data_IF_538573230097
#
_entry.id   IF_538573230097
#
_cell.length_a   1.000
_cell.length_b   1.000
_cell.length_c   1.000
_cell.angle_alpha   90.00
_cell.angle_beta   90.00
_cell.angle_gamma   90.00
#
_symmetry.space_group_name_H-M   'P 1'
#
loop_
_entity.id
_entity.type
_entity.pdbx_description
1 polymer ?
#
# COMPACT_ATOMS: atom_id res chain seq x y z
N UNK A 1 -15.20 8.20 -4.89
CA UNK A 1 -14.47 7.70 -3.53
C UNK A 1 -15.01 7.50 -2.32
N UNK A 2 -15.25 6.45 -1.88
CA UNK A 2 -16.09 6.21 -0.24
C UNK A 2 -15.76 7.75 0.69
N UNK A 3 -14.70 7.91 0.91
CA UNK A 3 -14.66 9.47 1.20
C UNK A 3 -15.77 10.50 0.51
N UNK A 4 -15.87 11.17 0.14
CA UNK A 4 -16.43 12.04 -1.12
C UNK A 4 -17.85 11.26 -0.78
N UNK A 5 -18.87 10.14 -0.53
CA UNK A 5 -19.53 10.03 -0.30
C UNK A 5 -20.05 10.03 0.77
N UNK A 6 -19.16 10.04 1.83
CA UNK A 6 -19.55 10.28 3.53
C UNK A 6 -19.42 11.81 3.63
N UNK A 7 -18.08 12.61 2.29
CA UNK A 7 -18.47 14.31 2.48
C UNK A 7 -20.04 14.71 2.12
N UNK A 8 -20.46 13.98 0.42
CA UNK A 8 -21.72 14.50 0.34
C UNK A 8 -22.79 14.02 1.14
N UNK A 9 -22.74 13.22 2.22
CA UNK A 9 -23.56 12.48 3.35
C UNK A 9 -25.18 12.62 2.61
N UNK A 10 -25.29 12.36 1.18
CA UNK A 10 -27.02 12.62 1.07
C UNK A 10 -27.71 12.02 2.10
N UNK A 11 -28.91 12.63 2.48
CA UNK A 11 -29.91 12.04 3.15
C UNK A 11 -29.69 11.83 4.68
N UNK A 12 -28.20 12.54 5.36
CA UNK A 12 -27.62 12.06 6.55
C UNK A 12 -26.85 10.72 6.17
N UNK A 13 -27.06 9.91 5.71
CA UNK A 13 -26.34 8.56 5.58
C UNK A 13 -25.46 7.86 6.23
N UNK A 14 -24.43 9.06 6.49
CA UNK A 14 -22.93 8.64 6.84
C UNK A 14 -23.23 9.14 8.24
N UNK A 15 -24.27 10.10 9.29
CA UNK A 15 -24.17 10.74 10.12
C UNK A 15 -24.08 9.90 11.48
N UNK A 16 -23.44 9.97 12.29
CA UNK A 16 -22.90 8.72 13.29
C UNK A 16 -22.94 7.24 13.49
N UNK A 17 -21.76 7.30 11.86
CA UNK A 17 -21.58 5.49 11.45
C UNK A 17 -20.04 5.48 11.30
N UNK A 18 -19.70 4.42 11.26
CA UNK A 18 -18.38 3.97 11.89
C UNK A 18 -18.40 3.06 10.02
N UNK A 19 -17.26 3.46 9.31
CA UNK A 19 -17.15 2.76 7.96
C UNK A 19 -15.66 2.41 7.81
N UNK A 20 -15.46 0.95 7.46
CA UNK A 20 -14.01 0.67 7.42
C UNK A 20 -13.72 0.46 5.56
N UNK A 21 -13.17 1.60 5.33
CA UNK A 21 -12.53 1.89 3.87
C UNK A 21 -10.91 1.36 3.65
N UNK A 22 -11.46 0.21 2.64
CA UNK A 22 -10.45 -0.87 2.41
C UNK A 22 -10.58 -1.83 1.32
N UNK A 23 -10.02 -2.40 0.87
CA UNK A 23 -9.91 -3.60 0.21
C UNK A 23 -9.82 -5.57 0.45
N UNK A 24 -10.69 -5.60 0.94
CA UNK A 24 -10.60 -6.64 1.87
C UNK A 24 -9.99 -7.98 0.53
N UNK A 25 -10.21 -7.82 -0.66
CA UNK A 25 -9.06 -8.65 -1.80
C UNK A 25 -7.91 -8.72 -1.87
N UNK A 26 -7.69 -7.28 -1.47
CA UNK A 26 -6.39 -7.03 -1.76
C UNK A 26 -5.00 -7.32 -0.37
N UNK A 27 -5.67 -9.03 0.44
CA UNK A 27 -5.13 -9.49 1.59
C UNK A 27 -4.10 -10.16 1.54
N UNK A 28 -2.67 -9.62 1.57
CA UNK A 28 -1.59 -10.20 1.11
C UNK A 28 -0.44 -10.19 2.74
N UNK A 29 0.65 -11.38 2.91
CA UNK A 29 1.41 -10.90 3.93
C UNK A 29 2.38 -10.03 3.72
N UNK A 30 3.33 -9.85 4.50
CA UNK A 30 4.33 -8.36 4.06
C UNK A 30 5.11 -9.18 3.25
N UNK A 31 5.69 -10.54 3.74
CA UNK A 31 6.94 -11.23 2.72
C UNK A 31 5.93 -10.88 1.50
N UNK A 32 4.48 -11.06 1.07
CA UNK A 32 4.20 -11.24 -0.24
C UNK A 32 4.44 -9.93 -0.88
N UNK A 33 4.21 -9.09 0.19
CA UNK A 33 4.26 -8.09 -0.45
C UNK A 33 5.77 -6.92 -0.79
N UNK A 34 6.63 -7.57 0.24
CA UNK A 34 7.53 -7.30 -0.55
C UNK A 34 8.40 -7.91 -1.85
N UNK A 35 7.48 -9.28 -2.05
CA UNK A 35 8.20 -9.94 -3.25
C UNK A 35 7.73 -9.36 -4.21
N UNK A 36 6.39 -8.98 -4.58
CA UNK A 36 5.38 -8.16 -5.41
C UNK A 36 6.24 -7.35 -5.61
N UNK A 37 6.77 -6.26 -5.05
CA UNK A 37 7.17 -5.22 -5.18
C UNK A 37 8.84 -5.20 -5.64
N UNK A 38 9.76 -6.13 -5.19
CA UNK A 38 10.68 -6.55 -5.96
C UNK A 38 10.71 -6.95 -7.04
N UNK A 39 9.61 -7.88 -7.49
CA UNK A 39 9.08 -8.16 -8.89
C UNK A 39 8.91 -7.44 -9.77
N UNK A 40 8.04 -6.06 -8.92
CA UNK A 40 7.57 -5.23 -10.05
C UNK A 40 8.91 -4.07 -10.35
N UNK A 41 9.81 -4.18 -9.35
CA UNK A 41 10.78 -2.57 -9.31
C UNK A 41 11.59 -3.62 -10.85
N UNK A 42 12.23 -4.91 -11.16
CA UNK A 42 12.63 -5.30 -11.91
C UNK A 42 12.24 -4.91 -13.45
N UNK A 43 10.81 -4.21 -13.45
CA UNK A 43 10.45 -4.07 -14.64
C UNK A 43 10.58 -2.47 -15.33
N UNK A 44 11.11 -1.88 -14.38
CA UNK A 44 11.63 -0.43 -14.43
C UNK A 44 13.05 0.19 -14.58
N UNK A 45 13.80 0.34 -15.27
CA UNK A 45 15.20 0.90 -15.44
C UNK A 45 15.96 1.66 -14.29
N UNK A 46 14.90 2.69 -13.84
CA UNK A 46 15.11 3.33 -12.74
C UNK A 46 15.16 2.82 -11.40
N UNK A 47 14.90 1.54 -11.43
CA UNK A 47 14.69 0.60 -10.18
C UNK A 47 15.19 -0.64 -10.23
N UNK A 48 15.60 -1.29 -11.14
CA UNK A 48 15.84 -2.60 -11.41
C UNK A 48 17.59 -2.86 -10.91
N UNK A 49 18.40 -1.71 -11.50
CA UNK A 49 19.67 -2.61 -10.56
C UNK A 49 19.99 -2.69 -8.95
N UNK A 50 18.76 -1.47 -8.20
CA UNK A 50 18.75 -1.61 -6.82
C UNK A 50 18.04 -3.07 -6.47
N UNK A 51 17.29 -2.87 -7.00
CA UNK A 51 15.94 -4.58 -6.85
C UNK A 51 16.82 -5.97 -7.36
N UNK A 52 18.32 -5.87 -7.53
CA UNK A 52 18.57 -7.00 -8.34
C UNK A 52 20.07 -6.81 -7.05
N UNK A 53 20.21 -6.44 -5.89
CA UNK A 53 20.90 -5.99 -5.44
C UNK A 53 20.40 -6.36 -3.81
N UNK A 54 19.17 -6.14 -3.87
CA UNK A 54 18.22 -6.05 -2.67
C UNK A 54 17.76 -7.22 -2.10
N UNK A 55 17.70 -7.82 -1.14
CA UNK A 55 17.36 -9.06 -0.40
C UNK A 55 16.30 -9.04 0.79
N UNK A 56 15.82 -9.69 0.64
CA UNK A 56 14.59 -10.36 2.03
C UNK A 56 15.27 -10.69 3.17
N UNK A 57 15.55 -10.32 4.21
CA UNK A 57 15.65 -10.57 5.31
C UNK A 57 15.09 -10.76 6.37
N UNK A 58 14.78 -11.98 7.34
CA UNK A 58 13.97 -12.61 7.87
C UNK A 58 14.66 -12.06 9.30
N UNK A 59 13.92 -11.35 10.40
CA UNK A 59 14.15 -10.86 11.49
C UNK A 59 13.04 -11.37 12.76
N UNK A 60 13.27 -11.20 13.87
CA UNK A 60 11.99 -11.11 14.70
C UNK A 60 11.58 -9.99 15.12
N UNK A 61 10.33 -9.96 15.24
CA UNK A 61 9.68 -8.57 15.80
C UNK A 61 10.15 -7.85 16.93
N UNK A 62 11.14 -8.81 17.76
CA UNK A 62 11.47 -8.21 19.08
C UNK A 62 13.03 -7.48 18.71
N UNK A 63 13.86 -8.21 17.50
CA UNK A 63 14.43 -7.54 17.45
C UNK A 63 14.37 -6.21 16.29
N UNK A 64 13.36 -6.24 15.55
CA UNK A 64 13.22 -5.14 14.77
C UNK A 64 12.39 -3.94 15.45
N UNK A 65 11.10 -4.45 15.95
CA UNK A 65 10.14 -3.07 16.87
C UNK A 65 10.80 -3.66 18.42
N UNK A 66 11.33 -3.99 19.07
CA UNK A 66 11.43 -4.11 20.20
C UNK A 66 11.24 -4.93 21.01
N UNK A 67 11.15 -5.26 22.61
CA UNK A 67 10.27 -5.99 23.75
C UNK A 67 9.03 -5.70 23.20
N UNK A 68 8.36 -6.37 23.63
CA UNK A 68 6.90 -6.31 24.24
C UNK A 68 5.83 -5.49 22.81
N UNK A 69 6.26 -5.76 21.27
CA UNK A 69 5.71 -5.22 20.39
C UNK A 69 4.31 -6.54 19.83
N UNK A 70 3.39 -6.64 19.60
CA UNK A 70 2.25 -6.96 19.29
C UNK A 70 1.96 -6.58 18.36
N UNK A 71 1.33 -7.45 17.25
CA UNK A 71 0.40 -6.87 15.51
C UNK A 71 -0.40 -7.92 15.90
N UNK A 72 -1.51 -7.49 15.05
CA UNK A 72 -2.56 -8.59 14.92
C UNK A 72 -2.18 -9.38 13.32
N UNK A 73 -2.67 -10.24 13.26
CA UNK A 73 -2.05 -11.46 12.28
C UNK A 73 -2.95 -11.15 10.94
N UNK A 74 -4.00 -10.75 11.32
CA UNK A 74 -4.85 -9.91 9.92
C UNK A 74 -5.78 -9.55 9.76
N UNK A 75 -5.44 -8.25 8.58
CA UNK A 75 -6.33 -6.98 9.00
C UNK A 75 -7.03 -6.84 7.78
N UNK A 76 -8.07 -7.87 7.78
CA UNK A 76 -9.73 -7.93 6.82
C UNK A 76 -11.16 -6.86 7.24
N UNK A 77 -10.69 -5.88 6.08
CA UNK A 77 -12.00 -4.76 6.72
C UNK A 77 -12.92 -5.73 6.51
N UNK A 78 -14.39 -5.65 7.35
CA UNK A 78 -15.59 -5.59 6.64
C UNK A 78 -16.36 -4.26 6.13
N UNK A 79 -16.65 -4.58 4.94
CA UNK A 79 -17.24 -3.37 4.34
C UNK A 79 -18.41 -3.42 3.78
N UNK A 80 -19.32 -4.26 4.42
CA UNK A 80 -21.03 -4.18 3.64
C UNK A 80 -21.77 -3.38 3.91
N UNK A 81 -21.44 -2.50 4.98
CA UNK A 81 -22.26 -1.33 5.44
C UNK A 81 -21.26 -0.42 4.44
N UNK A 82 -20.71 -0.15 4.13
CA UNK A 82 -19.77 0.77 3.04
C UNK A 82 -20.34 0.49 1.76
N UNK A 83 -20.55 -0.68 1.68
CA UNK A 83 -20.94 -1.24 0.11
C UNK A 83 -22.56 -0.56 -0.20
N UNK A 84 -22.98 -1.11 0.88
CA UNK A 84 -24.59 -1.22 0.50
C UNK A 84 -25.32 0.65 1.13
N UNK A 85 -24.39 1.21 1.91
CA UNK A 85 -24.59 2.42 2.26
C UNK A 85 -24.37 3.58 1.40
N UNK A 86 -23.30 3.88 1.20
CA UNK A 86 -22.21 4.56 0.70
C UNK A 86 -22.14 4.49 -0.84
N UNK A 87 -23.28 2.85 -1.49
CA UNK A 87 -22.68 2.73 -2.84
C UNK A 87 -21.32 2.45 -2.80
N UNK A 88 -20.37 2.50 -2.28
CA UNK A 88 -18.75 2.03 -2.38
C UNK A 88 -18.16 0.91 -2.82
N UNK A 89 -17.56 0.52 -3.90
CA UNK A 89 -16.78 -0.58 -3.92
C UNK A 89 -15.20 -0.34 -3.95
N UNK A 90 -14.29 -1.30 -3.67
CA UNK A 90 -12.69 -0.53 -4.30
C UNK A 90 -12.53 -1.37 -5.25
N UNK A 91 -11.97 -1.39 -6.35
CA UNK A 91 -12.03 -1.68 -7.76
C UNK A 91 -9.98 -1.74 -8.13
N UNK A 92 -9.28 -0.87 -7.20
CA UNK A 92 -8.41 -1.45 -7.67
C UNK A 92 -7.31 -2.40 -7.04
N UNK A 93 -6.36 -3.25 -7.49
CA UNK A 93 -5.92 -4.60 -7.20
C UNK A 93 -4.56 -4.15 -6.41
N UNK A 94 -4.01 -4.75 -5.88
CA UNK A 94 -2.60 -5.03 -5.25
C UNK A 94 -2.00 -4.57 -6.22
N UNK A 95 -2.12 -5.03 -7.16
CA UNK A 95 -0.97 -4.86 -8.80
C UNK A 95 -0.98 -3.48 -9.30
N UNK A 96 -2.04 -3.39 -9.30
CA UNK A 96 -2.50 -1.69 -10.19
C UNK A 96 -2.48 -0.71 -8.84
N UNK A 97 -2.51 -1.01 -7.39
CA UNK A 97 -1.92 0.00 -6.51
C UNK A 97 -0.49 0.22 -6.83
N UNK A 98 0.11 -0.82 -6.52
CA UNK A 98 1.87 -0.91 -6.60
C UNK A 98 2.53 -0.41 -8.18
N UNK A 99 1.91 -0.89 -9.08
CA UNK A 99 1.93 -0.28 -10.82
C UNK A 99 2.27 1.38 -10.43
N UNK A 100 1.25 1.87 -10.35
CA UNK A 100 0.61 3.15 -9.87
C UNK A 100 1.90 4.29 -9.39
N UNK A 101 2.20 3.60 -7.89
CA UNK A 101 3.31 4.06 -7.22
C UNK A 101 4.35 3.94 -7.62
N UNK A 102 4.95 3.19 -8.17
CA UNK A 102 6.15 2.66 -8.83
C UNK A 102 6.49 3.90 -9.76
N UNK A 103 5.04 4.26 -10.72
CA UNK A 103 4.96 5.08 -12.01
C UNK A 103 5.05 6.80 -11.54
N UNK A 104 4.64 6.63 -10.87
CA UNK A 104 4.58 8.16 -9.81
C UNK A 104 5.83 8.70 -9.19
N UNK A 105 6.96 7.48 -8.74
CA UNK A 105 8.00 7.91 -8.35
C UNK A 105 9.10 8.07 -9.23
N UNK A 106 8.62 7.20 -10.20
CA UNK A 106 10.11 6.67 -10.95
C UNK A 106 11.13 8.20 -11.54
N UNK A 107 10.67 9.11 -11.93
CA UNK A 107 11.42 10.27 -12.47
C UNK A 107 11.91 11.33 -10.70
N UNK A 108 11.55 10.72 -9.70
CA UNK A 108 11.97 11.30 -8.52
C UNK A 108 12.79 10.53 -8.03
N UNK A 109 13.05 9.23 -8.37
CA UNK A 109 14.84 8.25 -8.33
C UNK A 109 15.61 8.88 -9.23
N UNK A 110 15.28 9.45 -10.28
CA UNK A 110 16.17 9.34 -11.36
C UNK A 110 16.68 11.49 -10.95
N UNK A 111 16.03 11.88 -10.12
CA UNK A 111 16.47 13.05 -9.47
C UNK A 111 17.45 12.90 -8.56
N UNK A 112 16.43 11.84 -7.69
CA UNK A 112 17.66 11.87 -6.08
C UNK A 112 19.13 11.22 -6.65
N UNK A 113 19.44 10.27 -7.77
CA UNK A 113 20.10 9.71 -8.51
C UNK A 113 21.25 11.05 -8.75
N UNK A 114 20.66 11.56 -9.26
CA UNK A 114 21.62 13.16 -9.81
C UNK A 114 21.92 14.09 -8.74
N UNK A 115 21.41 14.25 -7.87
CA UNK A 115 21.84 14.83 -6.75
C UNK A 115 22.76 14.09 -5.90
N UNK A 116 23.28 12.69 -5.68
CA UNK A 116 24.51 11.88 -5.24
C UNK A 116 25.27 12.12 -5.83
N UNK A 117 25.19 11.80 -7.38
CA UNK A 117 26.11 11.60 -7.93
C UNK A 117 26.69 12.90 -8.15
N UNK A 118 25.93 14.26 -8.33
CA UNK A 118 26.79 15.70 -8.69
C UNK A 118 27.38 16.17 -6.45
N UNK A 119 27.28 15.40 -5.97
CA UNK A 119 28.09 15.59 -4.47
C UNK A 119 29.74 14.60 -4.88
N UNK A 120 30.21 14.17 -5.56
CA UNK A 120 31.26 13.37 -5.75
C UNK A 120 32.10 14.11 -6.35
#
# INVERSE_FOLDING_TARGET
SALMQIIENKDGVASGKIFNIGNPKNIHSVRELAEMMLKMAADYPEYAEEARKTQIVETSSGEFYGKGYQDVQHRVPKIDNTIEELGWKPEVTMEQALRRIFEAYRDKVVDARTLVDSSN
#
